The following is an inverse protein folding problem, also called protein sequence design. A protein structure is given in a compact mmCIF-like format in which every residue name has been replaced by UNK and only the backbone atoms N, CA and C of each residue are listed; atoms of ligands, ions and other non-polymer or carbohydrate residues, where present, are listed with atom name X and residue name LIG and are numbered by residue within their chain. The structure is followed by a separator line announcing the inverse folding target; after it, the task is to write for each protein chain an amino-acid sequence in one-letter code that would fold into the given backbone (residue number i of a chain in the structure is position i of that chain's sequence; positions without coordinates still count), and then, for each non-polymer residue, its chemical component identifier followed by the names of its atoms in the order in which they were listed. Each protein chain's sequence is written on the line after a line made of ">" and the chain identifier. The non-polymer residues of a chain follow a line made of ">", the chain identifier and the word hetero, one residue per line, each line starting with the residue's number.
data_IF_805918732052
#
_entry.id   IF_805918732052
#
_cell.length_a   1.000
_cell.length_b   1.000
_cell.length_c   1.000
_cell.angle_alpha   90.00
_cell.angle_beta   90.00
_cell.angle_gamma   90.00
#
_symmetry.space_group_name_H-M   'P 1'
#
loop_
_entity.id
_entity.type
_entity.pdbx_description
1 polymer ?
#
# COMPACT_ATOMS: atom_id res chain seq x y z
N UNK A 1 37.82 -13.44 -15.57
CA UNK A 1 37.91 -12.73 -14.61
C UNK A 1 36.15 -12.73 -14.63
N UNK A 2 35.65 -13.46 -13.82
CA UNK A 2 33.75 -13.70 -13.70
C UNK A 2 33.37 -12.50 -13.19
N UNK A 3 32.67 -11.88 -13.44
CA UNK A 3 31.96 -10.24 -13.14
C UNK A 3 31.65 -9.81 -12.11
N UNK A 4 32.35 -9.45 -11.44
CA UNK A 4 31.88 -9.04 -9.58
C UNK A 4 30.24 -8.77 -9.67
N UNK A 5 29.58 -8.61 -10.94
CA UNK A 5 28.33 -8.20 -10.40
C UNK A 5 27.56 -9.68 -10.76
N UNK A 6 28.03 -9.95 -11.55
CA UNK A 6 27.15 -12.16 -11.75
C UNK A 6 27.37 -12.72 -9.79
N UNK A 7 28.51 -12.62 -9.17
CA UNK A 7 29.12 -12.94 -8.08
C UNK A 7 28.10 -12.34 -6.86
N UNK A 8 27.69 -11.34 -7.55
CA UNK A 8 27.40 -10.19 -6.21
C UNK A 8 25.03 -10.10 -6.36
N UNK A 9 25.22 -10.86 -7.24
CA UNK A 9 23.15 -10.81 -8.17
C UNK A 9 23.66 -12.60 -7.67
N UNK A 10 24.37 -13.67 -7.51
CA UNK A 10 24.18 -15.08 -7.03
C UNK A 10 24.31 -14.78 -5.21
N UNK A 11 25.04 -14.40 -4.63
CA UNK A 11 25.13 -14.08 -3.23
C UNK A 11 23.93 -13.44 -2.63
N UNK A 12 23.14 -12.28 -3.16
CA UNK A 12 22.08 -11.46 -2.97
C UNK A 12 20.80 -12.51 -3.42
N UNK A 13 20.72 -13.42 -4.28
CA UNK A 13 19.62 -14.74 -4.79
C UNK A 13 19.95 -15.88 -3.37
N UNK A 14 20.89 -15.91 -3.14
CA UNK A 14 21.03 -16.55 -1.66
C UNK A 14 20.43 -16.31 -0.50
N UNK A 15 20.79 -14.94 0.01
CA UNK A 15 20.48 -14.85 0.97
C UNK A 15 18.43 -13.96 0.86
N UNK A 16 17.59 -13.38 -0.30
CA UNK A 16 16.33 -14.01 -0.80
C UNK A 16 16.08 -14.85 -0.44
N UNK A 17 16.32 -16.09 -0.72
CA UNK A 17 16.16 -17.06 -0.16
C UNK A 17 16.37 -17.36 1.38
N UNK A 18 16.69 -16.95 2.39
CA UNK A 18 16.62 -17.06 3.53
C UNK A 18 15.59 -16.05 4.17
N UNK A 19 14.85 -15.30 3.61
CA UNK A 19 13.83 -14.21 3.95
C UNK A 19 12.97 -15.40 4.06
N UNK A 20 12.03 -15.43 5.22
CA UNK A 20 10.90 -15.87 5.58
C UNK A 20 9.81 -14.90 4.92
N UNK A 21 9.22 -15.39 3.72
CA UNK A 21 8.13 -14.85 2.80
C UNK A 21 6.43 -15.39 3.66
N UNK A 22 5.77 -14.25 3.66
CA UNK A 22 4.34 -14.70 4.26
C UNK A 22 3.43 -15.16 3.61
N UNK A 23 2.94 -16.00 4.65
CA UNK A 23 2.14 -17.09 3.88
C UNK A 23 0.85 -16.53 2.40
N UNK A 24 0.26 -17.09 1.74
CA UNK A 24 -0.76 -16.59 0.86
C UNK A 24 -1.61 -15.95 1.58
N UNK A 25 -2.23 -16.65 2.44
CA UNK A 25 -3.24 -16.35 3.18
C UNK A 25 -3.56 -14.94 4.24
N UNK A 26 -2.01 -14.89 4.47
CA UNK A 26 -1.98 -13.53 5.44
C UNK A 26 -1.51 -12.82 4.44
N UNK A 27 -0.61 -12.86 3.48
CA UNK A 27 -0.86 -11.63 1.90
C UNK A 27 -2.37 -11.22 1.87
N UNK A 28 -3.21 -12.11 1.67
CA UNK A 28 -4.36 -11.93 0.98
C UNK A 28 -5.01 -11.31 2.60
N UNK A 29 -5.17 -11.42 3.58
CA UNK A 29 -5.79 -11.00 4.79
C UNK A 29 -5.18 -9.51 4.84
N UNK A 30 -3.59 -9.21 4.68
CA UNK A 30 -3.16 -7.78 4.94
C UNK A 30 -3.50 -7.19 3.92
N UNK A 31 -3.56 -7.48 2.58
CA UNK A 31 -4.65 -7.08 1.39
C UNK A 31 -5.67 -6.34 1.36
N UNK A 32 -6.78 -7.14 1.92
CA UNK A 32 -7.76 -6.95 1.89
C UNK A 32 -7.70 -5.49 3.46
N UNK A 33 -7.30 -5.83 4.56
CA UNK A 33 -7.29 -4.81 5.28
C UNK A 33 -6.49 -3.21 4.87
N UNK A 34 -5.95 -3.31 4.09
CA UNK A 34 -5.61 -2.23 3.37
C UNK A 34 -6.78 -1.33 2.45
N UNK A 35 -7.17 -2.62 1.75
CA UNK A 35 -8.48 -1.72 0.81
C UNK A 35 -9.65 -1.51 1.44
N UNK A 36 -10.02 -2.18 2.82
CA UNK A 36 -10.90 -1.56 3.90
C UNK A 36 -10.76 -0.53 4.42
N UNK A 37 -9.29 0.01 5.00
CA UNK A 37 -9.01 1.18 5.09
C UNK A 37 -8.97 2.41 4.38
N UNK A 38 -8.12 2.02 3.38
CA UNK A 38 -8.56 2.98 1.66
C UNK A 38 -9.75 3.61 1.40
N UNK A 39 -10.97 2.42 1.65
CA UNK A 39 -12.43 2.84 1.60
C UNK A 39 -12.88 3.94 2.58
N UNK A 40 -12.43 3.00 3.90
CA UNK A 40 -13.02 4.11 4.89
C UNK A 40 -12.49 5.54 5.19
N UNK A 41 -11.12 5.81 4.26
CA UNK A 41 -10.74 7.09 4.29
C UNK A 41 -10.89 8.17 3.17
N UNK A 42 -11.39 7.12 2.12
CA UNK A 42 -12.53 7.80 1.58
C UNK A 42 -13.49 8.23 1.37
N UNK A 43 -13.92 7.62 2.15
CA UNK A 43 -15.63 7.99 2.22
C UNK A 43 -15.79 8.70 2.99
N UNK A 44 -14.84 8.83 4.44
CA UNK A 44 -14.85 10.07 4.98
C UNK A 44 -14.37 11.49 4.86
N UNK A 45 -13.15 11.39 3.96
CA UNK A 45 -13.13 12.73 3.33
C UNK A 45 -13.77 13.28 1.98
N UNK A 46 -13.99 12.30 1.48
CA UNK A 46 -15.50 12.87 0.30
C UNK A 46 -16.44 13.31 1.02
N UNK A 47 -16.58 12.34 2.10
CA UNK A 47 -17.99 13.22 3.04
C UNK A 47 -17.91 14.59 3.74
N UNK A 48 -16.34 14.65 4.05
CA UNK A 48 -16.17 16.15 4.50
C UNK A 48 -16.02 17.03 3.42
N UNK A 49 -15.55 16.94 2.03
CA UNK A 49 -15.40 17.76 1.19
C UNK A 49 -16.74 17.84 0.94
N UNK A 50 -17.89 16.61 0.63
CA UNK A 50 -19.40 17.17 0.15
C UNK A 50 -20.13 18.25 1.37
N UNK A 51 -19.81 18.20 2.54
CA UNK A 51 -20.71 18.89 3.55
C UNK A 51 -19.80 20.55 4.08
N UNK A 52 -18.42 20.36 3.28
CA UNK A 52 -17.66 21.92 3.04
C UNK A 52 -18.12 22.31 1.75
N UNK A 53 -18.27 21.88 0.81
CA UNK A 53 -18.79 22.31 -0.60
C UNK A 53 -20.69 22.66 -0.29
N UNK A 54 -20.89 22.07 0.34
CA UNK A 54 -22.47 22.76 0.41
C UNK A 54 -22.65 23.29 1.50
N UNK A 55 -21.47 23.98 2.91
CA UNK A 55 -21.96 24.97 3.77
C UNK A 55 -20.93 26.50 2.86
N UNK A 56 -19.98 26.07 1.80
CA UNK A 56 -19.56 27.23 1.34
C UNK A 56 -20.06 27.70 0.32
N UNK A 57 -21.10 26.74 -0.34
CA UNK A 57 -22.04 27.17 -1.85
C UNK A 57 -23.43 27.91 -0.64
N UNK A 58 -23.72 27.45 0.27
CA UNK A 58 -24.79 27.82 0.95
C UNK A 58 -24.35 29.49 1.73
N UNK A 59 -23.41 29.64 1.72
CA UNK A 59 -22.92 30.68 3.03
C UNK A 59 -22.09 31.71 2.08
N UNK A 60 -21.32 31.77 1.48
CA UNK A 60 -20.34 32.70 0.83
C UNK A 60 -21.37 33.22 -0.66
N UNK A 61 -22.37 32.35 -1.47
CA UNK A 61 -23.10 33.05 -2.62
C UNK A 61 -24.59 33.52 -2.38
#
# INVERSE_FOLDING_TARGET
>A
MANRLTRYIGESREELRKVVWPTRRETTSHTFMVIAISLAVAAFLGLVDFVLNSLFENFLI
#
